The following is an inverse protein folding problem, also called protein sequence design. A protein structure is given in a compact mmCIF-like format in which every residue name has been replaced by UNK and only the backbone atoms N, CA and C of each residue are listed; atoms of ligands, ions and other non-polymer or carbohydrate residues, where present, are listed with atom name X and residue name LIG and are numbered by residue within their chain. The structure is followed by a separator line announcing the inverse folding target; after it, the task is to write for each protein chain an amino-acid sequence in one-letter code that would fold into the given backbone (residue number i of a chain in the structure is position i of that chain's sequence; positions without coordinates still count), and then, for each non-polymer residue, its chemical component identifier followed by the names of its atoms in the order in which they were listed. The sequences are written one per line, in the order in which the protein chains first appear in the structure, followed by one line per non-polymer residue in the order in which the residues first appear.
data_IF_023750731732
#
_entry.id   IF_023750731732
#
_cell.length_a   1.000
_cell.length_b   1.000
_cell.length_c   1.000
_cell.angle_alpha   90.00
_cell.angle_beta   90.00
_cell.angle_gamma   90.00
#
_symmetry.space_group_name_H-M   'P 1'
#
loop_
_entity.id
_entity.type
_entity.pdbx_description
1 polymer ?
#
# COMPACT_ATOMS: atom_id res chain seq x y z
N UNK A 1 -0.88 -6.70 -24.90
CA UNK A 1 -0.79 -7.81 -24.24
C UNK A 1 0.80 -8.34 -25.13
N UNK A 2 1.66 -9.47 -24.25
CA UNK A 2 3.10 -9.36 -24.94
C UNK A 2 2.32 -10.53 -26.49
N UNK A 3 3.55 -10.39 -27.38
CA UNK A 3 3.58 -11.36 -28.09
C UNK A 3 5.10 -12.37 -28.78
N UNK A 4 5.44 -13.02 -28.86
CA UNK A 4 6.52 -13.83 -29.16
C UNK A 4 7.48 -13.66 -28.59
N UNK A 5 6.94 -13.97 -26.59
CA UNK A 5 7.90 -13.85 -25.81
C UNK A 5 8.68 -15.31 -25.33
N UNK A 6 9.57 -15.09 -24.27
CA UNK A 6 10.31 -15.78 -23.85
C UNK A 6 9.89 -16.90 -22.37
N UNK A 7 9.40 -17.41 -22.24
CA UNK A 7 9.20 -18.54 -21.14
C UNK A 7 10.05 -19.23 -20.76
N UNK A 8 10.01 -20.11 -19.48
CA UNK A 8 10.66 -21.63 -18.72
C UNK A 8 9.68 -22.83 -19.43
N UNK A 9 10.16 -23.84 -20.22
CA UNK A 9 9.43 -25.18 -20.87
C UNK A 9 8.62 -25.62 -19.17
N UNK A 10 8.34 -25.38 -18.59
CA UNK A 10 8.42 -26.58 -17.29
C UNK A 10 9.10 -27.45 -17.51
N UNK A 11 10.62 -28.10 -18.38
CA UNK A 11 11.20 -28.66 -18.07
C UNK A 11 12.94 -28.40 -17.81
N UNK A 12 13.61 -28.98 -17.23
CA UNK A 12 14.67 -28.51 -16.85
C UNK A 12 15.92 -27.98 -18.00
N UNK A 13 16.05 -27.10 -17.48
CA UNK A 13 17.10 -26.74 -18.97
C UNK A 13 16.82 -26.13 -19.76
N UNK A 14 14.98 -26.11 -20.35
CA UNK A 14 14.64 -25.34 -21.69
C UNK A 14 13.78 -24.57 -21.66
N UNK A 15 13.25 -23.57 -22.25
CA UNK A 15 12.73 -22.49 -22.73
C UNK A 15 12.24 -22.70 -23.98
N UNK A 16 10.74 -22.15 -24.20
CA UNK A 16 10.16 -21.21 -25.50
C UNK A 16 10.45 -20.24 -25.57
N UNK A 17 10.42 -19.72 -26.81
CA UNK A 17 10.69 -18.92 -27.56
C UNK A 17 9.63 -18.46 -28.69
N UNK A 18 9.47 -17.07 -29.11
CA UNK A 18 8.64 -16.55 -29.88
C UNK A 18 6.73 -17.18 -29.63
N UNK A 19 6.61 -17.48 -28.22
CA UNK A 19 5.22 -17.86 -27.44
C UNK A 19 4.30 -16.83 -27.61
N UNK A 20 3.26 -16.83 -28.29
CA UNK A 20 1.83 -16.18 -28.06
C UNK A 20 0.59 -16.93 -27.44
N UNK A 21 0.19 -15.48 -26.44
CA UNK A 21 -1.14 -15.71 -25.97
C UNK A 21 -2.27 -16.20 -27.24
N UNK A 22 -3.06 -17.21 -27.06
CA UNK A 22 -4.10 -17.87 -27.41
C UNK A 22 -3.83 -18.57 -28.23
N UNK A 23 -2.84 -18.48 -29.59
CA UNK A 23 -2.32 -19.31 -30.25
C UNK A 23 -1.69 -20.55 -29.41
N UNK A 24 -0.63 -20.52 -28.70
CA UNK A 24 -0.07 -21.23 -28.01
C UNK A 24 -0.78 -21.66 -26.43
N UNK A 25 -1.10 -20.90 -26.06
CA UNK A 25 -2.02 -21.12 -24.62
C UNK A 25 -2.80 -20.21 -24.13
N UNK A 26 -3.61 -20.46 -23.44
CA UNK A 26 -4.67 -19.35 -23.09
C UNK A 26 -4.41 -18.36 -22.50
N UNK A 27 -4.91 -16.88 -22.74
CA UNK A 27 -4.61 -15.49 -21.84
C UNK A 27 -5.55 -15.72 -20.41
N UNK A 28 -4.72 -16.14 -19.18
CA UNK A 28 -5.40 -16.12 -17.84
C UNK A 28 -5.78 -15.13 -17.30
N UNK A 29 -6.42 -15.24 -16.53
CA UNK A 29 -6.89 -13.27 -15.74
C UNK A 29 -5.84 -13.01 -15.65
N UNK A 30 -6.27 -11.67 -16.04
CA UNK A 30 -5.07 -10.46 -15.73
C UNK A 30 -5.85 -9.42 -14.59
N UNK A 31 -4.64 -9.60 -14.02
CA UNK A 31 -4.90 -8.20 -12.59
C UNK A 31 -3.78 -7.63 -12.59
N UNK A 32 -3.95 -6.40 -12.10
CA UNK A 32 -2.74 -5.73 -11.53
C UNK A 32 -1.61 -6.30 -10.80
N UNK A 33 -0.44 -6.77 -10.74
CA UNK A 33 0.27 -7.21 -10.18
C UNK A 33 1.81 -6.95 -10.07
N UNK A 34 2.25 -5.98 -11.02
CA UNK A 34 3.45 -5.10 -10.45
C UNK A 34 3.14 -3.98 -9.87
N UNK A 35 4.68 -3.67 -8.99
CA UNK A 35 4.69 -2.60 -9.15
C UNK A 35 4.86 -1.14 -9.87
N UNK A 36 4.40 -0.31 -9.80
CA UNK A 36 4.25 1.06 -10.71
C UNK A 36 5.77 1.33 -10.71
N UNK A 37 6.86 1.99 -11.82
CA UNK A 37 7.79 2.95 -12.31
C UNK A 37 7.52 4.19 -12.57
N UNK A 38 8.94 4.90 -11.68
CA UNK A 38 8.97 6.12 -12.37
C UNK A 38 8.42 6.68 -13.83
N UNK A 39 7.51 7.39 -14.01
CA UNK A 39 7.50 8.03 -15.60
C UNK A 39 6.11 6.59 -16.01
N UNK A 40 5.60 6.17 -15.26
CA UNK A 40 4.28 5.39 -15.51
C UNK A 40 3.26 6.24 -15.36
N UNK A 41 2.45 5.77 -16.71
CA UNK A 41 0.98 6.73 -16.51
C UNK A 41 0.18 6.94 -15.30
N UNK A 42 -0.15 7.70 -15.03
CA UNK A 42 -1.08 8.39 -13.64
C UNK A 42 -2.33 7.74 -13.80
N UNK A 43 -2.61 6.07 -12.96
CA UNK A 43 -3.98 5.87 -12.87
C UNK A 43 -5.42 6.42 -13.08
N UNK A 44 -5.32 8.06 -12.33
CA UNK A 44 -6.27 8.90 -13.22
C UNK A 44 -6.47 9.61 -14.17
N UNK A 45 -5.12 9.40 -15.39
CA UNK A 45 -5.38 9.56 -16.10
C UNK A 45 -4.39 10.68 -16.05
N UNK A 46 -3.97 11.47 -15.47
CA UNK A 46 -3.24 12.72 -15.88
C UNK A 46 -2.31 12.46 -15.05
N UNK A 47 -1.35 13.14 -16.13
CA UNK A 47 0.58 12.98 -15.98
C UNK A 47 0.81 11.58 -15.93
N UNK A 48 1.89 11.59 -15.05
CA UNK A 48 2.96 10.53 -14.66
C UNK A 48 3.60 10.22 -13.73
N UNK A 49 3.53 9.29 -13.07
CA UNK A 49 4.01 9.15 -11.24
C UNK A 49 5.55 9.37 -11.35
N UNK A 50 5.42 9.90 -9.94
CA UNK A 50 7.02 10.39 -9.19
C UNK A 50 6.99 9.57 -8.20
N UNK A 51 7.84 8.73 -7.93
CA UNK A 51 8.34 7.69 -6.68
C UNK A 51 9.49 8.46 -5.80
N UNK A 52 8.86 8.60 -4.51
CA UNK A 52 9.58 9.13 -3.16
C UNK A 52 9.73 8.48 -2.17
N UNK A 53 10.73 8.56 -1.18
CA UNK A 53 10.51 8.56 -0.34
C UNK A 53 10.23 8.98 1.08
N UNK A 54 9.52 8.15 2.16
CA UNK A 54 8.54 8.51 3.01
C UNK A 54 8.76 7.67 3.80
N UNK A 55 8.87 8.28 5.32
CA UNK A 55 8.63 7.65 6.87
C UNK A 55 6.84 7.60 7.27
N UNK A 56 6.23 6.47 7.30
CA UNK A 56 5.06 5.98 8.00
C UNK A 56 5.35 6.10 9.25
N UNK A 57 4.64 7.79 9.21
CA UNK A 57 4.17 8.28 10.82
C UNK A 57 2.89 7.54 11.43
N UNK A 58 1.85 7.29 10.42
CA UNK A 58 0.69 7.14 10.92
C UNK A 58 -0.37 6.55 9.77
N UNK A 59 -1.33 5.78 9.98
CA UNK A 59 -2.27 4.82 9.53
C UNK A 59 -3.26 5.02 10.18
N UNK A 60 -4.66 5.55 9.13
CA UNK A 60 -5.86 5.29 9.38
C UNK A 60 -6.74 4.05 8.27
N UNK A 61 -7.45 2.95 8.81
CA UNK A 61 -8.10 1.69 8.57
C UNK A 61 -9.90 1.77 8.22
N UNK A 62 -10.72 1.61 8.29
CA UNK A 62 -11.41 1.04 7.68
C UNK A 62 -11.47 -0.66 7.72
N UNK A 63 -11.93 -0.36 9.15
CA UNK A 63 -12.01 -2.17 9.92
C UNK A 63 -12.92 -3.08 9.16
N UNK A 64 -14.26 -1.67 9.26
CA UNK A 64 -15.15 -2.79 8.95
C UNK A 64 -15.99 -3.44 10.04
N UNK A 65 -16.16 -4.86 9.84
CA UNK A 65 -17.31 -5.10 11.29
C UNK A 65 -16.07 -7.12 10.54
N UNK A 66 -14.98 -6.85 10.82
CA UNK A 66 -14.11 -8.18 10.49
C UNK A 66 -13.60 -8.52 12.18
N UNK A 67 -13.61 -7.75 13.26
CA UNK A 67 -13.58 -7.52 14.85
C UNK A 67 -14.76 -7.61 15.74
N UNK A 68 -15.70 -7.09 15.20
CA UNK A 68 -17.32 -7.01 15.46
C UNK A 68 -17.35 -8.26 15.27
N UNK A 69 -17.50 -8.37 14.36
CA UNK A 69 -18.34 -10.52 14.06
C UNK A 69 -17.59 -11.23 14.38
N UNK A 70 -16.33 -10.97 14.59
CA UNK A 70 -15.55 -12.54 15.25
C UNK A 70 -15.47 -12.38 17.08
N UNK A 71 -15.92 -11.70 17.45
CA UNK A 71 -16.00 -10.73 18.87
C UNK A 71 -17.45 -10.64 19.59
N UNK A 72 -18.50 -10.88 18.36
CA UNK A 72 -19.89 -10.77 18.75
C UNK A 72 -20.11 -9.38 19.28
N UNK A 73 -19.81 -8.23 18.98
CA UNK A 73 -20.08 -7.02 19.88
C UNK A 73 -21.25 -6.57 18.57
N UNK A 74 -22.35 -6.62 19.15
CA UNK A 74 -23.58 -6.06 18.49
C UNK A 74 -24.11 -5.00 19.36
N UNK A 75 -24.88 -3.78 18.88
CA UNK A 75 -26.05 -2.82 19.50
C UNK A 75 -27.06 -3.43 19.37
N UNK A 76 -27.83 -3.03 19.60
CA UNK A 76 -29.67 -2.76 18.83
C UNK A 76 -29.92 -1.24 17.84
N UNK A 77 -29.91 -1.64 16.91
CA UNK A 77 -30.07 -0.97 15.56
C UNK A 77 -31.52 -0.14 16.04
N UNK A 78 -31.91 0.91 15.32
CA UNK A 78 -33.04 1.68 15.25
C UNK A 78 -34.68 0.79 15.12
N UNK A 79 -34.89 -0.46 14.37
CA UNK A 79 -35.55 -1.24 14.21
C UNK A 79 -35.42 -2.33 15.64
N UNK A 80 -34.81 -2.52 16.63
CA UNK A 80 -34.30 -3.19 17.95
C UNK A 80 -33.77 -4.69 17.69
N UNK A 81 -33.29 -4.46 16.37
CA UNK A 81 -32.50 -6.03 15.92
C UNK A 81 -31.25 -5.66 16.16
N UNK A 82 -30.49 -7.12 16.49
CA UNK A 82 -28.78 -6.62 16.76
C UNK A 82 -28.48 -6.24 15.33
N UNK A 83 -27.73 -5.33 15.26
CA UNK A 83 -26.40 -4.70 13.76
C UNK A 83 -25.28 -4.84 14.67
N UNK A 84 -24.39 -5.75 13.72
CA UNK A 84 -22.62 -5.44 14.19
C UNK A 84 -22.04 -4.27 13.83
N UNK A 85 -21.33 -4.13 14.75
CA UNK A 85 -20.41 -2.80 14.49
C UNK A 85 -19.74 -2.37 13.14
N UNK A 86 -19.94 -1.62 12.76
CA UNK A 86 -18.69 -1.21 11.52
C UNK A 86 -17.43 -0.30 12.58
N UNK A 87 -16.20 -0.72 11.93
CA UNK A 87 -14.97 -0.21 12.99
C UNK A 87 -14.03 0.96 12.26
N UNK A 88 -13.74 1.38 12.58
CA UNK A 88 -12.01 2.25 11.85
C UNK A 88 -11.12 2.37 13.18
N UNK A 89 -10.10 2.07 13.14
CA UNK A 89 -8.74 2.45 13.70
C UNK A 89 -8.01 3.56 12.90
N UNK A 90 -7.27 4.40 14.16
CA UNK A 90 -6.25 5.38 13.69
C UNK A 90 -5.03 5.61 14.65
N UNK A 91 -3.81 5.36 13.73
CA UNK A 91 -2.97 5.17 14.94
C UNK A 91 -1.61 6.14 14.21
N UNK A 92 -1.19 6.84 15.32
CA UNK A 92 0.40 7.43 15.09
C UNK A 92 1.47 7.15 16.21
N UNK A 93 2.57 6.81 15.38
CA UNK A 93 3.60 6.32 15.69
C UNK A 93 4.12 7.19 16.79
N UNK A 94 4.26 8.18 17.67
CA UNK A 94 4.62 8.74 18.77
C UNK A 94 6.09 9.32 18.73
N UNK A 95 6.50 7.80 19.40
CA UNK A 95 7.99 7.91 18.64
C UNK A 95 8.69 7.96 17.57
N UNK A 96 8.21 7.39 17.02
CA UNK A 96 8.45 7.47 15.70
C UNK A 96 7.95 9.46 14.70
N UNK A 97 7.15 9.74 15.17
CA UNK A 97 7.18 11.16 14.75
C UNK A 97 8.81 11.75 14.97
N UNK A 98 9.23 11.76 16.29
CA UNK A 98 10.04 12.38 17.11
C UNK A 98 11.21 12.08 16.04
N UNK A 99 11.61 10.65 15.69
CA UNK A 99 12.38 10.62 14.51
C UNK A 99 12.65 11.41 13.42
N UNK A 100 11.06 10.98 12.96
CA UNK A 100 10.73 11.58 11.62
C UNK A 100 11.24 13.03 11.43
N UNK A 101 10.68 13.91 12.37
CA UNK A 101 11.13 14.78 12.26
C UNK A 101 12.46 15.70 12.68
N UNK A 102 13.61 14.63 12.98
CA UNK A 102 14.87 15.02 13.12
C UNK A 102 15.56 14.24 11.39
N UNK A 103 14.73 13.51 10.86
CA UNK A 103 15.32 13.05 9.84
C UNK A 103 14.83 13.95 8.96
N UNK A 104 14.09 14.83 8.99
CA UNK A 104 13.49 15.59 7.76
C UNK A 104 14.39 17.04 8.36
N UNK A 105 15.03 17.40 9.40
CA UNK A 105 15.55 18.51 9.88
C UNK A 105 16.74 18.31 10.53
N UNK A 106 17.93 18.24 10.16
CA UNK A 106 19.10 18.15 10.75
C UNK A 106 20.20 18.78 9.65
N UNK A 107 21.33 18.98 10.08
CA UNK A 107 22.30 19.42 9.38
C UNK A 107 23.78 18.70 10.24
N UNK A 108 24.94 19.45 9.61
CA UNK A 108 26.13 18.95 10.02
C UNK A 108 26.21 19.12 11.84
N UNK A 109 26.01 20.10 12.45
CA UNK A 109 25.89 20.71 13.41
C UNK A 109 24.87 20.38 14.01
N UNK A 110 24.06 19.18 13.87
CA UNK A 110 22.84 18.42 14.58
C UNK A 110 21.86 18.70 14.71
N UNK A 111 20.52 18.19 15.16
CA UNK A 111 19.09 18.12 15.35
C UNK A 111 18.39 19.82 15.07
N UNK A 112 17.64 20.34 14.17
CA UNK A 112 16.96 21.29 13.76
C UNK A 112 15.67 21.39 14.25
N UNK A 113 15.07 21.39 16.10
CA UNK A 113 13.36 21.20 16.31
C UNK A 113 13.03 22.59 15.66
N UNK A 114 11.57 21.99 14.98
CA UNK A 114 10.87 23.08 14.81
C UNK A 114 10.37 23.61 16.28
N UNK A 115 9.89 24.60 16.53
CA UNK A 115 9.58 25.52 17.37
C UNK A 115 8.53 25.00 18.18
N UNK A 116 7.67 24.02 18.06
CA UNK A 116 6.61 23.48 18.51
C UNK A 116 7.14 21.73 19.33
N UNK A 117 8.68 21.48 18.50
CA UNK A 117 9.24 20.22 19.50
C UNK A 117 10.32 20.42 20.43
N UNK A 118 10.95 21.86 20.21
CA UNK A 118 12.03 22.46 20.72
C UNK A 118 11.69 21.92 22.26
N UNK A 119 13.00 21.33 23.07
CA UNK A 119 12.53 21.07 24.40
C UNK A 119 12.97 22.00 25.30
N UNK A 120 13.39 23.03 24.74
CA UNK A 120 13.53 24.47 25.01
C UNK A 120 13.44 25.52 24.51
N UNK A 121 13.46 26.86 25.00
CA UNK A 121 13.50 27.77 24.18
C UNK A 121 14.35 28.79 24.35
#
# INVERSE_FOLDING_TARGET
LMSDFGIGANIDDKHYFGVNWERDLPVPTVADLRNVVAGDPSPDGKGTLEIKRGIEVGHIFQLGNKYSKAMKCEVLGENGKPVTLEMGCYGIGVSRVVAAAIEQNNDENGIIWSDTLAPFQ
#
